data_IF_842194771696
#
_entry.id   IF_842194771696
#
_cell.length_a   1.000
_cell.length_b   1.000
_cell.length_c   1.000
_cell.angle_alpha   90.00
_cell.angle_beta   90.00
_cell.angle_gamma   90.00
#
_symmetry.space_group_name_H-M   'P 1'
#
loop_
_entity.id
_entity.type
_entity.pdbx_description
1 polymer ?
#
# COMPACT_ATOMS: atom_id res chain seq x y z
N UNK A 1 -17.22 3.80 19.68
CA UNK A 1 -17.11 3.49 18.78
C UNK A 1 -16.88 1.98 18.30
N UNK A 2 -17.71 1.45 17.30
CA UNK A 2 -17.80 0.01 17.44
C UNK A 2 -16.43 -0.21 17.00
N UNK A 3 -16.20 -2.39 17.64
CA UNK A 3 -14.57 -2.56 17.14
C UNK A 3 -14.48 -3.04 15.98
N UNK A 4 -13.92 -3.06 15.08
CA UNK A 4 -14.13 -3.62 13.82
C UNK A 4 -13.77 -5.52 14.15
N UNK A 5 -14.42 -6.39 13.10
CA UNK A 5 -13.79 -7.68 13.08
C UNK A 5 -12.39 -7.69 13.00
N UNK A 6 -11.91 -9.23 12.56
CA UNK A 6 -10.81 -9.55 11.91
C UNK A 6 -11.17 -9.55 10.64
N UNK A 7 -12.23 -9.89 9.83
CA UNK A 7 -13.03 -9.63 8.65
C UNK A 7 -12.61 -8.57 8.09
N UNK A 8 -12.65 -7.30 8.98
CA UNK A 8 -13.19 -5.66 8.64
C UNK A 8 -11.34 -5.42 8.38
N UNK A 9 -10.79 -5.92 9.14
CA UNK A 9 -9.09 -5.54 9.17
C UNK A 9 -8.26 -6.09 8.31
N UNK A 10 -8.49 -7.55 7.83
CA UNK A 10 -8.14 -8.49 6.04
C UNK A 10 -8.77 -7.53 5.44
N UNK A 11 -10.07 -7.20 5.08
CA UNK A 11 -10.59 -6.13 4.41
C UNK A 11 -9.65 -4.77 3.70
N UNK A 12 -9.80 -4.14 4.43
CA UNK A 12 -8.82 -3.06 4.88
C UNK A 12 -7.26 -3.50 4.22
N UNK A 13 -7.14 -4.76 4.99
CA UNK A 13 -5.69 -4.98 4.14
C UNK A 13 -5.24 -5.27 2.32
N UNK A 14 -6.34 -6.06 2.27
CA UNK A 14 -6.58 -6.49 0.83
C UNK A 14 -6.63 -4.93 -0.07
N UNK A 15 -7.27 -4.08 0.50
CA UNK A 15 -7.59 -2.50 -0.52
C UNK A 15 -6.19 -1.83 0.03
N UNK A 16 -5.40 -2.39 0.68
CA UNK A 16 -3.88 -1.74 0.66
C UNK A 16 -2.95 -2.30 -0.18
N UNK A 17 -2.88 -3.68 0.15
CA UNK A 17 -2.48 -4.33 -1.35
C UNK A 17 -2.56 -3.61 -2.41
N UNK A 18 -3.92 -3.83 -3.06
CA UNK A 18 -4.74 -2.93 -4.29
C UNK A 18 -3.42 -1.91 -4.76
N UNK A 19 -3.55 -0.84 -3.77
CA UNK A 19 -2.94 0.86 -3.73
C UNK A 19 -1.37 0.17 -4.04
N UNK A 20 -0.79 -0.90 -3.59
CA UNK A 20 0.64 -1.02 -3.16
C UNK A 20 0.88 -1.34 -4.65
N UNK A 21 0.02 -2.11 -5.36
CA UNK A 21 0.31 -2.59 -6.65
C UNK A 21 0.02 -1.20 -7.78
N UNK A 22 -1.17 -0.64 -7.85
CA UNK A 22 -1.07 0.50 -7.95
C UNK A 22 0.51 1.50 -7.95
N UNK A 23 1.28 1.48 -6.90
CA UNK A 23 2.18 2.12 -6.89
C UNK A 23 3.20 1.76 -7.28
N UNK A 24 3.52 0.42 -7.03
CA UNK A 24 4.23 -0.16 -8.05
C UNK A 24 4.27 0.00 -9.55
N UNK A 25 2.96 -0.18 -10.24
CA UNK A 25 2.84 0.08 -11.51
C UNK A 25 2.98 1.69 -12.04
N UNK A 26 3.29 2.54 -11.15
CA UNK A 26 3.58 3.68 -11.48
C UNK A 26 4.95 4.33 -11.02
N UNK A 27 5.56 3.16 -10.23
CA UNK A 27 6.83 3.22 -10.27
C UNK A 27 7.95 2.68 -11.67
N UNK A 28 6.79 1.20 -12.27
CA UNK A 28 7.59 0.88 -13.53
C UNK A 28 7.28 1.90 -14.67
N UNK A 29 6.40 2.22 -14.91
CA UNK A 29 6.01 3.42 -15.70
C UNK A 29 6.95 4.56 -15.79
N UNK A 30 7.20 5.03 -14.78
CA UNK A 30 8.02 6.50 -14.19
C UNK A 30 9.60 6.40 -14.63
N UNK A 31 10.00 5.16 -14.19
CA UNK A 31 11.10 4.41 -14.56
C UNK A 31 11.34 3.66 -16.23
N UNK A 32 10.61 3.77 -17.17
CA UNK A 32 10.17 3.40 -18.38
C UNK A 32 10.72 4.61 -18.95
N UNK A 33 9.92 5.70 -18.32
CA UNK A 33 9.53 7.11 -19.28
C UNK A 33 11.30 7.97 -18.90
N UNK A 34 11.77 7.86 -17.83
CA UNK A 34 13.17 8.47 -17.49
C UNK A 34 13.98 7.35 -18.00
N UNK A 35 14.55 6.22 -18.47
CA UNK A 35 15.32 5.53 -19.15
C UNK A 35 15.05 5.61 -20.68
N UNK A 36 14.17 6.13 -21.33
CA UNK A 36 13.62 6.20 -22.33
C UNK A 36 14.04 8.37 -22.98
N UNK A 37 14.00 9.43 -22.20
CA UNK A 37 14.27 10.33 -21.82
C UNK A 37 12.64 10.97 -22.52
N UNK A 38 11.68 10.38 -22.03
CA UNK A 38 10.46 10.23 -22.41
C UNK A 38 9.56 11.02 -21.03
N UNK A 39 8.64 11.46 -21.38
CA UNK A 39 7.53 11.93 -20.34
C UNK A 39 6.16 11.49 -20.39
N UNK A 40 5.15 11.34 -18.96
CA UNK A 40 4.30 10.48 -18.61
C UNK A 40 3.25 11.43 -19.50
N UNK A 41 2.41 10.11 -19.93
CA UNK A 41 1.44 10.44 -20.59
C UNK A 41 0.21 9.61 -19.84
N UNK A 42 -1.25 10.31 -20.57
CA UNK A 42 -2.50 9.06 -20.29
C UNK A 42 -2.72 9.40 -19.23
N UNK A 43 -3.27 10.62 -18.28
CA UNK A 43 -4.10 11.05 -17.06
C UNK A 43 -3.05 10.98 -15.92
N UNK A 44 -1.64 11.37 -15.99
CA UNK A 44 -1.25 11.68 -14.85
C UNK A 44 -1.81 13.16 -14.58
N UNK A 45 -1.80 13.55 -13.12
CA UNK A 45 -1.84 15.06 -12.67
C UNK A 45 -0.30 15.73 -13.34
N UNK A 46 0.90 14.97 -13.49
CA UNK A 46 2.18 15.42 -13.53
C UNK A 46 2.56 14.57 -14.85
N UNK A 47 3.46 15.61 -15.41
CA UNK A 47 4.09 14.76 -16.54
C UNK A 47 5.80 14.33 -16.22
N UNK A 48 5.99 15.12 -15.37
CA UNK A 48 7.42 14.55 -14.44
C UNK A 48 7.09 12.94 -14.43
N UNK A 49 8.09 12.35 -15.14
CA UNK A 49 8.53 11.19 -14.28
C UNK A 49 9.42 10.55 -13.16
N UNK A 50 10.46 11.87 -13.20
CA UNK A 50 11.04 12.01 -11.75
C UNK A 50 9.87 11.98 -10.31
N UNK A 51 9.17 12.94 -10.49
CA UNK A 51 7.94 13.34 -9.62
C UNK A 51 7.48 12.27 -9.19
N UNK A 52 6.25 11.77 -10.70
CA UNK A 52 5.93 10.25 -9.90
C UNK A 52 6.64 9.36 -9.35
N UNK A 53 7.43 8.82 -9.83
CA UNK A 53 8.38 8.07 -9.33
C UNK A 53 8.39 7.86 -7.83
N UNK A 54 9.03 9.18 -7.22
CA UNK A 54 9.01 9.43 -5.85
C UNK A 54 7.37 9.46 -5.29
N UNK A 55 6.67 9.87 -5.78
CA UNK A 55 4.89 9.61 -5.30
C UNK A 55 4.59 8.69 -5.00
N UNK A 56 5.16 7.18 -6.38
CA UNK A 56 5.02 5.80 -6.16
C UNK A 56 5.57 5.43 -4.95
N UNK A 57 6.99 5.79 -5.06
CA UNK A 57 8.19 4.99 -3.58
C UNK A 57 7.24 5.84 -2.42
N UNK A 58 6.80 6.76 -1.96
CA UNK A 58 6.54 7.37 -0.75
C UNK A 58 5.01 6.33 -0.45
N UNK A 59 3.91 5.99 -1.60
CA UNK A 59 3.01 5.24 -1.22
C UNK A 59 3.46 3.99 -0.89
N UNK A 60 4.13 3.38 -1.51
CA UNK A 60 4.59 1.69 -1.57
C UNK A 60 5.09 2.18 -0.11
N UNK A 61 5.74 2.99 0.28
CA UNK A 61 6.31 3.21 1.67
C UNK A 61 5.74 2.66 2.79
N UNK A 62 4.35 3.81 2.18
CA UNK A 62 3.30 3.99 3.79
C UNK A 62 2.43 2.65 3.40
N UNK A 63 1.92 2.15 2.73
CA UNK A 63 0.80 1.01 2.31
C UNK A 63 1.66 -0.62 2.81
N UNK A 64 3.18 -0.88 2.56
CA UNK A 64 4.31 -1.61 3.24
C UNK A 64 3.98 -1.65 4.65
N UNK A 65 3.87 -0.63 5.50
CA UNK A 65 3.97 0.04 6.97
C UNK A 65 2.94 -0.30 7.21
N UNK A 66 1.85 0.01 6.81
CA UNK A 66 0.39 -0.17 7.31
C UNK A 66 -0.05 -1.44 7.01
N UNK A 67 0.13 -2.24 6.22
CA UNK A 67 0.10 -3.58 6.32
C UNK A 67 0.80 -4.61 6.91
N UNK A 68 1.92 -3.97 7.16
CA UNK A 68 3.13 -4.28 8.16
C UNK A 68 2.39 -4.44 9.91
N UNK A 69 1.40 -3.16 10.33
CA UNK A 69 0.93 -2.86 11.04
C UNK A 69 -0.30 -3.13 11.50
N UNK A 70 -1.19 -3.67 10.29
CA UNK A 70 -2.31 -4.58 10.29
C UNK A 70 -1.87 -6.18 10.91
N UNK A 71 -1.12 -6.47 10.25
CA UNK A 71 -0.50 -7.70 10.78
C UNK A 71 -0.53 -8.24 12.51
N UNK A 72 0.65 -7.27 12.69
CA UNK A 72 1.17 -6.54 13.79
C UNK A 72 -0.46 -7.21 15.17
N UNK A 73 -1.30 -6.17 14.39
CA UNK A 73 -2.45 -5.93 14.93
C UNK A 73 -3.47 -7.38 15.35
N UNK A 74 -3.78 -7.79 13.80
CA UNK A 74 -4.39 -9.42 14.27
C UNK A 74 -3.92 -10.24 14.82
N UNK A 75 -2.15 -10.42 14.75
CA UNK A 75 -1.67 -11.55 15.66
C UNK A 75 -1.70 -11.55 16.96
N UNK A 76 -1.57 -10.41 17.57
CA UNK A 76 -2.04 -9.60 18.89
C UNK A 76 -3.13 -9.67 19.26
N UNK A 77 -4.28 -9.92 18.58
CA UNK A 77 -5.53 -9.77 19.04
C UNK A 77 -5.98 -11.31 19.27
N UNK A 78 -4.88 -12.08 18.13
CA UNK A 78 -5.66 -13.48 18.52
C UNK A 78 -4.30 -14.20 18.99
N UNK A 79 -3.65 -13.68 19.14
CA UNK A 79 -2.70 -13.99 20.58
C UNK A 79 -4.06 -14.01 22.05
N UNK A 80 -4.24 -12.75 22.10
CA UNK A 80 -5.10 -12.53 23.14
C UNK A 80 -6.25 -13.52 23.57
N UNK A 81 -7.12 -13.54 22.93
CA UNK A 81 -8.08 -14.05 22.44
C UNK A 81 -8.14 -15.79 22.89
N UNK A 82 -6.89 -16.44 22.25
CA UNK A 82 -6.31 -17.72 22.71
C UNK A 82 -6.27 -17.95 24.18
N UNK A 83 -5.40 -16.69 24.67
CA UNK A 83 -5.27 -16.46 26.24
C UNK A 83 -5.98 -16.13 27.39
N UNK A 84 -7.19 -15.77 26.77
CA UNK A 84 -8.13 -15.73 27.70
C UNK A 84 -9.17 -16.84 28.22
N UNK A 85 -9.01 -17.90 26.61
CA UNK A 85 -10.05 -19.05 27.03
C UNK A 85 -9.51 -20.14 27.76
N UNK A 86 -8.27 -20.28 28.02
CA UNK A 86 -7.88 -21.44 28.90
C UNK A 86 -8.09 -20.76 30.50
#
# INVERSE_FOLDING_TARGET
MKQLSNSDWIAISGFIIVITFLSLWAIDISVSALISNGYLTNGFFNSDPTMIYHVGLYIISLTCFSNFLIIIHILLKSSSEKNTKI
#
